data_IF_473364493416
#
_entry.id   IF_473364493416
#
_cell.length_a   1.000
_cell.length_b   1.000
_cell.length_c   1.000
_cell.angle_alpha   90.00
_cell.angle_beta   90.00
_cell.angle_gamma   90.00
#
_symmetry.space_group_name_H-M   'P 1'
#
loop_
_entity.id
_entity.type
_entity.pdbx_description
1 polymer ?
#
# COMPACT_ATOMS: atom_id res chain seq x y z
N UNK A 1 -4.62 1.53 21.19
CA UNK A 1 -4.91 0.49 21.94
C UNK A 1 -5.08 -0.62 20.56
N UNK A 2 -3.85 -1.73 20.67
CA UNK A 2 -3.76 -3.00 20.00
C UNK A 2 -5.37 -4.20 20.36
N UNK A 3 -6.07 -4.33 19.29
CA UNK A 3 -7.09 -5.07 19.56
C UNK A 3 -6.33 -6.59 19.55
N UNK A 4 -6.24 -7.26 20.11
CA UNK A 4 -5.86 -9.06 19.62
C UNK A 4 -6.40 -9.29 18.42
N UNK A 5 -6.10 -10.10 17.99
CA UNK A 5 -6.72 -10.91 16.81
C UNK A 5 -7.94 -11.46 16.63
N UNK A 6 -7.98 -12.04 18.10
CA UNK A 6 -9.30 -12.93 18.74
C UNK A 6 -10.55 -11.54 18.31
N UNK A 7 -10.33 -10.37 18.93
CA UNK A 7 -11.37 -9.46 19.35
C UNK A 7 -11.43 -9.18 17.64
N UNK A 8 -10.50 -8.56 16.56
CA UNK A 8 -10.62 -8.10 15.47
C UNK A 8 -11.31 -9.26 14.07
N UNK A 9 -11.29 -10.41 14.41
CA UNK A 9 -11.49 -11.23 13.91
C UNK A 9 -13.66 -11.47 14.56
N UNK A 10 -13.49 -11.62 15.56
CA UNK A 10 -15.13 -11.00 15.81
C UNK A 10 -15.84 -9.96 16.14
N UNK A 11 -15.52 -8.68 15.93
CA UNK A 11 -16.18 -7.72 15.99
C UNK A 11 -15.80 -7.44 14.49
N UNK A 12 -14.69 -7.20 13.73
CA UNK A 12 -14.57 -6.39 12.51
C UNK A 12 -14.62 -7.41 11.16
N UNK A 13 -13.30 -8.40 11.33
CA UNK A 13 -13.39 -9.33 10.31
C UNK A 13 -14.83 -9.82 9.35
N UNK A 14 -14.86 -9.23 7.93
CA UNK A 14 -16.10 -9.29 7.02
C UNK A 14 -17.77 -8.46 8.19
N UNK A 15 -17.51 -7.50 8.87
CA UNK A 15 -18.50 -7.36 10.17
C UNK A 15 -18.11 -6.09 10.19
N UNK A 16 -17.61 -5.22 10.45
CA UNK A 16 -17.70 -3.80 10.75
C UNK A 16 -16.28 -3.21 10.10
N UNK A 17 -15.87 -2.06 9.74
CA UNK A 17 -15.19 -0.81 9.50
C UNK A 17 -14.13 -1.10 11.05
N UNK A 18 -12.90 -1.13 10.55
CA UNK A 18 -11.91 -0.89 11.86
C UNK A 18 -10.72 0.36 11.59
N UNK A 19 -10.73 1.09 12.28
CA UNK A 19 -9.34 2.57 11.96
C UNK A 19 -8.57 2.31 13.51
N UNK A 20 -7.08 1.79 12.79
CA UNK A 20 -6.16 2.37 13.83
C UNK A 20 -5.52 3.26 13.59
N UNK A 21 -4.53 3.73 14.44
CA UNK A 21 -3.65 4.62 14.40
C UNK A 21 -2.06 4.40 14.50
N UNK A 22 -1.31 4.30 13.63
CA UNK A 22 0.02 3.84 13.69
C UNK A 22 0.62 5.40 14.46
N UNK A 23 1.74 4.39 15.66
CA UNK A 23 2.35 5.55 16.59
C UNK A 23 3.70 5.35 15.95
N UNK A 24 4.43 6.63 15.38
CA UNK A 24 5.80 6.72 15.11
C UNK A 24 5.78 6.16 13.81
N UNK A 25 5.17 7.45 12.90
CA UNK A 25 4.84 6.52 11.03
C UNK A 25 6.40 7.20 10.57
N UNK A 26 7.38 7.69 11.20
CA UNK A 26 8.61 8.44 10.22
C UNK A 26 9.36 7.28 9.27
N UNK A 27 9.81 6.28 9.94
CA UNK A 27 10.43 4.97 9.05
C UNK A 27 9.37 4.98 8.04
N UNK A 28 7.45 4.59 8.47
CA UNK A 28 7.13 3.87 7.58
C UNK A 28 7.18 5.22 5.84
N UNK A 29 7.65 6.80 6.02
CA UNK A 29 7.87 7.38 5.35
C UNK A 29 8.45 7.07 4.60
N UNK A 30 9.72 7.13 5.29
CA UNK A 30 10.93 6.17 4.52
C UNK A 30 10.98 5.39 3.79
N UNK A 31 9.94 4.38 4.18
CA UNK A 31 10.10 2.76 3.58
C UNK A 31 9.09 3.05 2.34
N UNK A 32 8.23 4.18 2.06
CA UNK A 32 6.99 4.22 0.93
C UNK A 32 8.36 6.01 0.12
N UNK A 33 9.50 5.36 0.17
CA UNK A 33 10.83 6.36 -0.45
C UNK A 33 10.35 7.98 -0.82
N UNK A 34 9.77 8.59 0.82
CA UNK A 34 9.57 9.91 1.38
C UNK A 34 8.50 10.06 0.23
N UNK A 35 8.12 9.64 -0.11
CA UNK A 35 6.40 10.06 -1.22
C UNK A 35 7.27 10.53 -2.89
N UNK A 36 8.32 10.04 -2.98
CA UNK A 36 8.63 10.19 -4.41
C UNK A 36 7.77 9.37 -5.12
N UNK A 37 6.92 10.06 -5.93
CA UNK A 37 5.98 8.79 -6.49
C UNK A 37 6.57 8.59 -8.01
N UNK A 38 8.04 8.69 -8.28
CA UNK A 38 8.85 7.81 -9.39
C UNK A 38 9.66 7.50 -8.78
N UNK A 39 9.73 7.09 -7.95
CA UNK A 39 10.70 5.87 -6.90
C UNK A 39 9.22 4.55 -6.47
N UNK A 40 8.36 5.56 -5.98
CA UNK A 40 7.32 4.73 -5.85
C UNK A 40 7.11 3.32 -6.99
N UNK A 41 7.08 4.45 -7.97
CA UNK A 41 6.37 3.67 -9.40
C UNK A 41 7.36 2.53 -10.01
N UNK A 42 8.37 2.93 -9.91
CA UNK A 42 9.71 2.32 -10.22
C UNK A 42 9.06 0.86 -9.39
N UNK A 43 8.93 0.57 -8.37
CA UNK A 43 8.95 -0.24 -7.61
C UNK A 43 7.27 -1.23 -7.39
N UNK A 44 6.79 -0.37 -8.33
CA UNK A 44 5.23 -0.90 -8.62
C UNK A 44 5.52 -1.72 -9.94
N UNK A 45 4.04 -2.46 -10.02
CA UNK A 45 4.25 -3.66 -10.99
C UNK A 45 2.69 -3.55 -12.01
N UNK A 46 2.52 -3.98 -13.46
CA UNK A 46 1.12 -4.13 -14.32
C UNK A 46 0.53 -5.63 -13.61
N UNK A 47 -0.80 -5.85 -14.15
CA UNK A 47 -1.50 -7.05 -13.58
C UNK A 47 -0.83 -7.98 -14.18
N UNK A 48 0.08 -8.10 -15.10
CA UNK A 48 0.68 -8.76 -15.85
C UNK A 48 2.48 -9.17 -15.07
N UNK A 49 2.69 -8.41 -14.03
CA UNK A 49 3.67 -8.64 -13.37
C UNK A 49 4.92 -7.89 -14.06
N UNK A 50 4.54 -7.39 -14.74
CA UNK A 50 5.42 -6.34 -15.97
C UNK A 50 5.95 -5.54 -15.06
N UNK A 51 7.23 -4.44 -15.16
CA UNK A 51 7.79 -3.26 -14.89
C UNK A 51 6.89 -2.46 -15.59
N UNK A 52 6.83 -1.27 -14.92
CA UNK A 52 6.22 0.19 -15.87
C UNK A 52 7.40 0.81 -16.47
N UNK A 53 7.29 0.77 -17.91
CA UNK A 53 8.73 1.89 -18.61
C UNK A 53 8.37 3.27 -18.25
N UNK A 54 9.44 3.98 -18.42
CA UNK A 54 10.34 5.17 -18.14
C UNK A 54 9.19 5.98 -18.91
N UNK A 55 8.66 5.95 -20.14
CA UNK A 55 7.27 6.35 -20.44
C UNK A 55 6.40 6.52 -19.76
N UNK A 56 5.81 5.06 -19.59
CA UNK A 56 4.40 4.70 -19.11
C UNK A 56 4.65 5.67 -17.39
N UNK A 57 5.59 5.33 -16.58
CA UNK A 57 5.69 6.16 -15.32
C UNK A 57 5.25 7.91 -15.47
N UNK A 58 6.35 8.22 -16.67
CA UNK A 58 6.23 9.94 -16.74
C UNK A 58 4.38 10.14 -17.44
N UNK A 59 4.03 9.41 -18.03
CA UNK A 59 2.25 9.19 -18.36
C UNK A 59 1.79 9.20 -16.77
N UNK A 60 2.64 8.57 -16.36
CA UNK A 60 1.51 8.14 -15.06
C UNK A 60 1.88 9.29 -13.76
N UNK A 61 2.84 10.07 -14.12
CA UNK A 61 3.10 11.51 -13.52
C UNK A 61 2.45 12.76 -13.79
N UNK A 62 2.38 12.71 -15.28
CA UNK A 62 1.63 13.74 -15.71
C UNK A 62 0.40 13.15 -15.37
N UNK A 63 -0.51 12.38 -15.31
CA UNK A 63 -2.14 12.10 -15.01
C UNK A 63 -2.64 13.02 -13.69
N UNK A 64 -1.15 12.31 -12.64
CA UNK A 64 -1.42 12.92 -11.11
C UNK A 64 -1.03 14.63 -11.34
N UNK A 65 -0.44 15.32 -12.01
CA UNK A 65 -0.44 16.68 -11.87
C UNK A 65 -1.11 17.44 -13.22
N UNK A 66 -1.61 17.16 -14.32
CA UNK A 66 -2.68 17.57 -14.94
C UNK A 66 -4.20 17.36 -14.76
N UNK A 67 -4.38 16.34 -14.28
CA UNK A 67 -5.42 15.82 -14.35
C UNK A 67 -6.17 15.53 -13.04
N UNK A 68 -4.76 15.71 -11.73
CA UNK A 68 -5.59 15.32 -10.56
C UNK A 68 -5.97 13.64 -10.11
N UNK A 69 -5.40 12.93 -11.23
CA UNK A 69 -6.22 11.77 -11.29
C UNK A 69 -5.24 10.82 -10.20
N UNK A 70 -5.84 9.98 -8.96
CA UNK A 70 -5.53 8.88 -8.32
C UNK A 70 -4.77 7.62 -9.25
N UNK A 71 -3.46 7.95 -8.39
CA UNK A 71 -3.17 5.97 -9.30
C UNK A 71 -3.55 4.96 -8.29
N UNK A 72 -4.01 3.97 -8.64
CA UNK A 72 -4.20 2.69 -8.19
C UNK A 72 -3.43 2.08 -8.47
N UNK A 73 -1.87 1.58 -6.91
CA UNK A 73 -1.06 0.74 -7.60
C UNK A 73 -1.28 -0.54 -6.86
N UNK A 74 -2.21 -1.52 -6.91
CA UNK A 74 -2.16 -2.71 -6.28
C UNK A 74 -1.12 -3.46 -5.97
N UNK A 75 -0.37 -3.32 -6.77
CA UNK A 75 0.95 -4.16 -6.87
C UNK A 75 2.10 -3.52 -6.75
N UNK A 76 2.50 -3.12 -5.27
CA UNK A 76 3.66 -2.02 -5.21
C UNK A 76 4.64 -2.79 -4.76
N UNK A 77 5.93 -3.16 -4.66
CA UNK A 77 6.57 -3.74 -3.58
C UNK A 77 8.00 -2.70 -3.15
N UNK A 78 7.41 -1.49 -3.02
CA UNK A 78 8.49 -0.64 -2.00
C UNK A 78 8.72 -1.40 -0.45
N UNK A 79 9.50 -1.12 0.14
CA UNK A 79 9.65 -1.36 1.23
C UNK A 79 8.70 -1.06 2.12
N UNK A 80 8.02 -0.08 2.49
CA UNK A 80 6.50 0.02 3.25
C UNK A 80 6.09 -0.90 3.21
N UNK A 81 5.42 -0.93 1.56
CA UNK A 81 4.42 -1.99 1.14
C UNK A 81 4.52 -3.86 1.84
N UNK A 82 6.09 -4.00 1.98
CA UNK A 82 6.59 -5.42 1.83
C UNK A 82 6.11 -5.54 3.20
N UNK A 83 7.02 -4.74 4.30
CA UNK A 83 6.55 -4.56 5.51
C UNK A 83 5.41 -4.93 6.17
N UNK A 84 4.61 -3.95 5.85
CA UNK A 84 2.97 -4.06 5.61
C UNK A 84 2.57 -5.65 5.89
N UNK A 85 2.74 -6.28 4.25
CA UNK A 85 2.33 -7.40 4.16
C UNK A 85 2.46 -8.48 5.09
N UNK A 86 4.23 -8.39 5.31
CA UNK A 86 4.55 -9.32 6.26
C UNK A 86 3.94 -9.14 7.54
N UNK A 87 3.70 -8.09 8.24
CA UNK A 87 3.54 -7.73 9.56
C UNK A 87 2.02 -8.02 9.48
N UNK A 88 1.39 -7.93 8.44
CA UNK A 88 0.01 -8.37 8.35
C UNK A 88 -0.10 -10.25 8.22
N UNK A 89 0.70 -10.58 7.14
CA UNK A 89 1.05 -12.34 7.34
C UNK A 89 1.35 -12.72 8.73
N UNK A 90 2.15 -11.92 9.26
CA UNK A 90 2.51 -12.65 10.73
C UNK A 90 1.58 -12.31 11.82
N UNK A 91 0.47 -11.31 11.78
CA UNK A 91 -0.87 -11.30 12.38
C UNK A 91 -1.23 -12.11 12.11
N UNK A 92 -1.76 -12.55 10.90
CA UNK A 92 -2.82 -12.86 10.47
C UNK A 92 -2.88 -14.58 10.21
N UNK A 93 -1.59 -14.97 9.43
CA UNK A 93 -0.84 -16.25 9.36
C UNK A 93 -2.13 -17.27 8.59
N UNK A 94 -2.57 -18.01 8.55
CA UNK A 94 -3.76 -18.30 7.84
C UNK A 94 -4.91 -17.79 6.74
N UNK A 95 -4.98 -16.79 7.24
CA UNK A 95 -5.81 -15.63 6.25
C UNK A 95 -5.31 -14.88 4.72
N UNK A 96 -3.35 -14.92 5.11
CA UNK A 96 -2.79 -14.35 4.18
C UNK A 96 -3.19 -14.38 2.73
N UNK A 97 -4.33 -15.21 2.26
CA UNK A 97 -4.58 -14.93 0.90
C UNK A 97 -5.91 -13.81 0.67
N UNK A 98 -6.32 -14.08 1.85
CA UNK A 98 -7.40 -12.86 1.53
C UNK A 98 -6.93 -10.61 2.24
N UNK A 99 -5.95 -10.59 2.05
CA UNK A 99 -4.59 -9.74 2.41
C UNK A 99 -3.97 -8.76 1.36
N UNK A 100 -4.40 -7.85 0.75
CA UNK A 100 -3.52 -7.06 -0.33
C UNK A 100 -3.43 -5.57 0.31
N UNK A 101 -2.02 -5.26 -0.10
CA UNK A 101 -1.55 -4.01 0.29
C UNK A 101 -0.71 -3.30 -0.57
N UNK A 102 -1.24 -2.27 -1.47
CA UNK A 102 -1.30 -1.09 -2.15
C UNK A 102 -1.10 0.07 -2.05
N UNK A 103 -0.73 0.76 -3.13
CA UNK A 103 -0.29 1.88 -3.09
C UNK A 103 -1.15 2.91 -3.78
N UNK A 104 -1.94 3.73 -3.14
CA UNK A 104 -2.55 4.72 -3.62
C UNK A 104 -2.38 6.63 -3.53
N UNK A 105 -1.81 6.47 -4.95
CA UNK A 105 -1.01 8.26 -4.92
C UNK A 105 -2.12 9.57 -5.45
N UNK A 106 -2.37 10.31 -4.58
CA UNK A 106 -3.00 11.49 -5.28
C UNK A 106 -2.25 12.53 -4.73
N UNK A 107 -2.89 13.82 -5.44
CA UNK A 107 -2.47 15.01 -4.90
C UNK A 107 -3.71 16.28 -4.50
N UNK A 108 -3.53 16.72 -3.55
CA UNK A 108 -4.43 17.33 -2.57
C UNK A 108 -4.58 18.76 -3.29
#
# INVERSE_FOLDING_TARGET
IQATKAAFMREHWNRAPFLGSLVDNERLIDAFCEGDVHQILNKCRKADNGAYSAEEISEMEAALDAHGRTLNQPYCFCEGACELYNAAVDAFGDLSNDIEVGVYISKA
#
